data_IF_031037838364
#
_entry.id   IF_031037838364
#
_cell.length_a   1.000
_cell.length_b   1.000
_cell.length_c   1.000
_cell.angle_alpha   90.00
_cell.angle_beta   90.00
_cell.angle_gamma   90.00
#
_symmetry.space_group_name_H-M   'P 1'
#
loop_
_entity.id
_entity.type
_entity.pdbx_description
1 polymer ?
#
# COMPACT_ATOMS: atom_id res chain seq x y z
N UNK A 1 -14.95 17.85 -4.09
CA UNK A 1 -13.85 16.78 -4.31
C UNK A 1 -13.39 16.88 -6.12
N UNK A 2 -13.84 16.55 -7.17
CA UNK A 2 -13.82 16.67 -8.88
C UNK A 2 -13.11 17.90 -8.89
N UNK A 3 -13.16 18.89 -8.08
CA UNK A 3 -12.45 20.33 -8.75
C UNK A 3 -11.39 20.12 -8.06
N UNK A 4 -10.69 19.67 -7.71
CA UNK A 4 -8.84 19.47 -6.92
C UNK A 4 -8.53 18.33 -7.40
N UNK A 5 -9.40 17.87 -8.19
CA UNK A 5 -8.45 16.52 -8.85
C UNK A 5 -7.17 16.43 -10.24
N UNK A 6 -8.12 17.67 -10.91
CA UNK A 6 -6.94 18.45 -12.00
C UNK A 6 -5.46 18.64 -11.51
N UNK A 7 -5.82 19.66 -10.53
CA UNK A 7 -4.61 20.56 -10.60
C UNK A 7 -3.53 19.88 -9.50
N UNK A 8 -4.29 18.65 -8.50
CA UNK A 8 -3.41 18.16 -7.59
C UNK A 8 -2.56 16.74 -8.67
N UNK A 9 -3.48 16.42 -9.83
CA UNK A 9 -2.23 15.77 -11.06
C UNK A 9 -1.96 16.28 -11.90
N UNK A 10 -2.04 17.80 -11.85
CA UNK A 10 -0.93 18.61 -12.81
C UNK A 10 -0.02 18.90 -12.25
N UNK A 11 0.28 18.70 -10.59
CA UNK A 11 1.59 18.82 -9.79
C UNK A 11 2.33 17.67 -9.59
N UNK A 12 1.63 16.67 -9.96
CA UNK A 12 2.43 15.07 -9.49
C UNK A 12 2.98 15.02 -11.22
N UNK A 13 2.38 15.20 -11.87
CA UNK A 13 2.88 15.46 -13.09
C UNK A 13 4.76 16.26 -13.43
N UNK A 14 4.52 17.28 -12.99
CA UNK A 14 5.56 18.27 -12.88
C UNK A 14 6.60 17.97 -11.87
N UNK A 15 6.52 17.43 -10.54
CA UNK A 15 7.50 16.64 -9.83
C UNK A 15 7.87 15.70 -10.24
N UNK A 16 6.74 14.76 -11.44
CA UNK A 16 7.83 13.66 -11.96
C UNK A 16 8.41 13.86 -13.52
N UNK A 17 8.17 15.04 -14.03
CA UNK A 17 9.23 15.79 -15.37
C UNK A 17 10.70 15.45 -14.96
N UNK A 18 11.14 15.95 -14.64
CA UNK A 18 12.92 16.03 -13.92
C UNK A 18 13.29 16.01 -12.76
N UNK A 19 14.28 16.09 -12.83
CA UNK A 19 15.07 16.34 -11.06
C UNK A 19 15.29 17.80 -10.47
N UNK A 20 15.05 18.80 -11.40
CA UNK A 20 15.79 20.10 -11.34
C UNK A 20 14.58 20.86 -9.98
N UNK A 21 15.31 21.94 -9.97
CA UNK A 21 14.61 22.99 -9.01
C UNK A 21 12.56 22.63 -8.81
N UNK A 22 12.50 23.35 -10.28
CA UNK A 22 11.14 23.27 -10.11
C UNK A 22 10.37 21.68 -10.40
N UNK A 23 10.71 21.12 -10.58
CA UNK A 23 10.16 19.28 -9.95
C UNK A 23 9.79 18.90 -9.03
N UNK A 24 11.27 19.63 -7.80
CA UNK A 24 11.01 19.48 -6.60
C UNK A 24 10.66 19.66 -5.63
N UNK A 25 10.14 21.84 -6.32
CA UNK A 25 9.28 22.13 -5.59
C UNK A 25 7.71 22.27 -6.01
N UNK A 26 7.31 21.40 -7.29
CA UNK A 26 6.46 20.77 -7.87
C UNK A 26 5.67 19.55 -6.74
N UNK A 27 6.53 18.67 -6.12
CA UNK A 27 6.62 17.60 -5.20
C UNK A 27 6.23 18.28 -4.01
N UNK A 28 6.42 19.42 -3.16
CA UNK A 28 5.66 19.69 -2.47
C UNK A 28 4.46 20.24 -2.58
N UNK A 29 4.11 21.01 -3.70
CA UNK A 29 2.90 21.91 -4.62
C UNK A 29 1.76 20.74 -4.36
N UNK A 30 2.55 19.34 -5.25
CA UNK A 30 1.56 18.17 -5.26
C UNK A 30 0.96 18.02 -3.95
N UNK A 31 1.64 17.70 -2.91
CA UNK A 31 1.24 17.33 -1.31
C UNK A 31 0.07 18.12 -0.93
N UNK A 32 0.33 19.85 -0.92
CA UNK A 32 -0.46 20.84 -0.63
C UNK A 32 -1.64 21.00 -1.35
N UNK A 33 -1.98 20.16 -2.96
CA UNK A 33 -2.92 20.57 -3.84
C UNK A 33 -3.74 18.76 -3.72
N UNK A 34 -3.08 18.12 -2.98
CA UNK A 34 -4.02 16.79 -3.16
C UNK A 34 -4.12 16.18 -1.58
N UNK A 35 -3.28 16.73 -0.50
CA UNK A 35 -4.20 16.42 0.45
C UNK A 35 -5.43 16.81 0.62
N UNK A 36 -5.64 17.88 0.61
CA UNK A 36 -7.33 18.35 0.65
C UNK A 36 -8.60 17.14 -0.19
N UNK A 37 -7.70 16.26 -0.70
CA UNK A 37 -8.78 15.42 -1.12
C UNK A 37 -9.13 14.23 -0.11
N UNK A 38 -8.02 13.71 0.18
CA UNK A 38 -8.29 12.87 1.91
C UNK A 38 -8.67 13.57 3.06
N UNK A 39 -8.14 14.81 2.84
CA UNK A 39 -8.46 15.31 4.50
C UNK A 39 -10.85 15.67 4.36
N UNK A 40 -10.82 15.95 3.26
CA UNK A 40 -12.27 15.63 3.23
C UNK A 40 -13.04 14.11 3.48
N UNK A 41 -12.58 13.06 2.87
CA UNK A 41 -12.85 12.00 3.40
C UNK A 41 -12.70 12.04 5.18
N UNK A 42 -11.39 12.48 5.75
CA UNK A 42 -10.92 12.04 7.10
C UNK A 42 -11.47 13.03 8.05
N UNK A 43 -12.41 14.34 7.28
CA UNK A 43 -13.26 15.03 8.39
C UNK A 43 -14.73 14.34 8.21
N UNK A 44 -15.49 13.10 7.82
CA UNK A 44 -15.93 12.77 7.99
C UNK A 44 -15.82 11.76 9.58
N UNK A 45 -14.71 11.94 10.38
CA UNK A 45 -14.75 10.72 11.47
C UNK A 45 -14.65 9.47 10.84
N UNK A 46 -14.22 8.77 9.84
CA UNK A 46 -14.73 7.64 9.36
C UNK A 46 -12.72 7.72 9.68
N UNK A 47 -12.65 5.81 9.56
CA UNK A 47 -11.44 5.46 9.41
C UNK A 47 -10.29 5.73 8.03
N UNK A 48 -9.53 6.00 7.94
CA UNK A 48 -8.90 6.16 6.39
C UNK A 48 -8.71 4.73 6.05
N UNK A 49 -8.01 4.04 7.31
CA UNK A 49 -7.44 2.58 6.94
C UNK A 49 -8.47 1.09 6.94
N UNK A 50 -9.76 1.73 7.06
CA UNK A 50 -11.16 0.83 7.01
C UNK A 50 -12.33 1.72 7.30
N UNK A 51 -12.51 1.52 5.17
CA UNK A 51 -14.12 1.85 5.87
C UNK A 51 -15.58 2.11 6.47
N UNK A 52 -15.44 0.70 7.17
CA UNK A 52 -16.91 0.35 7.89
C UNK A 52 -16.07 0.97 9.70
N UNK A 53 -15.13 0.98 9.83
CA UNK A 53 -14.92 1.90 11.17
C UNK A 53 -14.89 3.18 11.47
N UNK A 54 -14.96 3.85 12.59
CA UNK A 54 -15.00 5.58 12.99
C UNK A 54 -13.40 5.06 13.14
N UNK A 55 -12.60 6.42 12.74
CA UNK A 55 -11.23 7.03 13.12
C UNK A 55 -10.98 7.01 14.99
N UNK A 56 -10.48 5.87 15.65
CA UNK A 56 -10.29 6.08 16.94
C UNK A 56 -8.56 6.41 17.61
N UNK A 57 -8.06 7.03 17.79
CA UNK A 57 -7.16 7.29 18.58
C UNK A 57 -6.27 8.13 17.34
N UNK A 58 -4.98 8.08 17.40
CA UNK A 58 -4.18 9.03 16.29
C UNK A 58 -3.53 8.22 15.22
N UNK A 59 -3.35 6.94 14.85
CA UNK A 59 -3.70 6.00 13.92
C UNK A 59 -5.06 5.92 13.85
N UNK A 60 -5.88 6.10 14.41
CA UNK A 60 -7.27 5.22 13.83
C UNK A 60 -7.31 3.75 14.08
N UNK A 61 -6.54 3.33 14.84
CA UNK A 61 -6.22 2.56 15.80
C UNK A 61 -6.13 2.73 17.18
N UNK A 62 -6.68 1.78 18.12
CA UNK A 62 -6.36 1.72 19.39
C UNK A 62 -4.76 0.83 19.71
N UNK A 63 -3.81 1.68 19.81
CA UNK A 63 -2.84 1.06 20.12
C UNK A 63 -1.92 1.11 20.97
N UNK A 64 -2.91 1.44 22.58
CA UNK A 64 -2.34 1.93 23.70
C UNK A 64 -1.50 0.90 24.47
N UNK A 65 -2.10 -0.59 24.01
CA UNK A 65 -1.34 -1.91 24.85
C UNK A 65 -0.45 -2.16 24.04
N UNK A 66 -0.36 -2.25 22.97
CA UNK A 66 1.17 -1.96 22.28
C UNK A 66 2.82 -0.89 22.48
N UNK A 67 1.99 0.33 22.67
CA UNK A 67 2.65 1.31 23.20
C UNK A 67 2.86 1.06 24.31
N UNK A 68 2.43 0.68 25.19
CA UNK A 68 2.49 0.38 27.28
C UNK A 68 3.58 -1.08 27.15
N UNK A 69 3.29 -1.86 26.30
CA UNK A 69 4.19 -3.19 26.30
C UNK A 69 5.65 -2.44 25.93
N UNK A 70 5.69 -2.15 24.51
CA UNK A 70 7.30 -1.65 24.17
C UNK A 70 7.59 -0.60 24.86
N UNK A 71 7.02 -0.36 25.74
CA UNK A 71 7.60 0.94 26.99
C UNK A 71 8.35 0.51 27.99
N UNK A 72 7.69 -0.89 28.31
CA UNK A 72 8.26 -1.33 29.75
C UNK A 72 9.67 -1.63 29.76
N UNK A 73 10.51 -1.47 31.02
CA UNK A 73 11.77 -1.71 30.58
C UNK A 73 12.43 -3.42 30.46
N UNK A 74 11.28 -4.38 31.13
CA UNK A 74 11.48 -5.64 30.96
C UNK A 74 11.43 -6.15 29.29
N UNK A 75 11.11 -5.45 28.93
CA UNK A 75 10.70 -5.73 27.51
C UNK A 75 11.77 -4.79 26.67
N UNK A 76 12.66 -3.98 26.75
CA UNK A 76 13.84 -3.58 25.92
C UNK A 76 14.90 -4.17 26.04
N UNK A 77 14.91 -4.57 27.63
CA UNK A 77 16.29 -4.99 28.09
C UNK A 77 16.34 -6.31 27.62
N UNK A 78 15.22 -7.11 27.49
CA UNK A 78 14.99 -8.65 26.79
C UNK A 78 15.58 -8.56 25.28
N UNK A 79 15.18 -7.15 24.46
CA UNK A 79 15.37 -7.33 22.93
C UNK A 79 16.78 -6.22 22.92
N UNK A 80 17.49 -5.94 23.91
CA UNK A 80 18.84 -5.42 23.77
C UNK A 80 18.63 -4.07 23.75
N UNK A 81 17.93 -3.33 23.68
CA UNK A 81 17.05 -2.07 23.39
C UNK A 81 17.86 -1.16 24.42
N UNK A 82 18.25 0.15 24.25
CA UNK A 82 18.96 1.34 24.55
C UNK A 82 17.65 1.73 25.10
N UNK A 83 17.35 1.76 26.83
CA UNK A 83 16.14 2.34 27.20
C UNK A 83 15.81 4.02 26.59
N UNK A 84 14.82 3.69 26.37
CA UNK A 84 14.09 5.15 25.56
C UNK A 84 13.18 4.92 25.61
N UNK A 85 11.79 6.10 25.34
CA UNK A 85 10.55 5.94 24.79
C UNK A 85 10.27 5.57 23.40
N UNK A 86 9.29 4.69 23.67
CA UNK A 86 9.19 4.19 22.28
C UNK A 86 8.00 4.66 21.58
N UNK A 87 7.83 4.80 20.40
CA UNK A 87 6.43 5.31 19.66
C UNK A 87 6.41 4.57 18.27
N UNK A 88 5.24 4.60 17.85
CA UNK A 88 5.06 3.93 16.69
C UNK A 88 5.44 4.64 15.21
N UNK A 89 5.43 5.65 15.40
CA UNK A 89 5.74 6.44 14.31
C UNK A 89 6.39 7.86 14.77
N UNK A 90 7.81 8.16 14.24
CA UNK A 90 8.45 9.44 14.37
C UNK A 90 7.71 10.32 13.57
N UNK A 91 7.32 11.81 13.93
CA UNK A 91 6.31 12.90 12.99
C UNK A 91 7.59 13.69 12.09
N UNK A 92 8.77 13.78 12.86
CA UNK A 92 9.56 14.43 12.41
C UNK A 92 10.44 14.25 11.00
N UNK A 93 10.71 12.34 11.34
CA UNK A 93 10.95 11.89 10.34
C UNK A 93 9.79 12.37 8.97
N UNK A 94 8.85 11.78 9.48
CA UNK A 94 7.75 11.88 8.30
C UNK A 94 7.50 13.40 7.58
N UNK A 95 8.18 14.73 8.10
CA UNK A 95 8.05 16.05 7.91
C UNK A 95 9.52 15.60 6.90
N UNK A 96 10.24 15.24 7.02
CA UNK A 96 11.48 14.92 6.25
C UNK A 96 11.50 14.65 4.65
N UNK A 97 10.23 13.59 4.82
CA UNK A 97 9.65 12.89 3.84
C UNK A 97 8.74 14.19 2.50
N UNK A 98 8.61 14.90 2.94
CA UNK A 98 7.32 15.89 2.17
C UNK A 98 7.49 16.17 0.57
N UNK A 99 9.17 15.97 0.10
CA UNK A 99 9.12 15.89 -0.90
C UNK A 99 9.13 14.91 -1.78
N UNK A 100 9.46 13.51 -1.38
CA UNK A 100 9.55 12.02 -1.70
C UNK A 100 7.79 11.39 -2.04
N UNK A 101 6.92 12.12 -1.28
CA UNK A 101 5.73 11.28 -1.62
C UNK A 101 4.88 11.36 -2.63
N UNK A 102 5.43 12.41 -3.86
CA UNK A 102 5.14 12.26 -5.16
C UNK A 102 5.71 12.04 -6.14
N UNK A 103 7.10 11.61 -5.75
CA UNK A 103 7.54 10.67 -6.68
C UNK A 103 7.34 9.32 -7.03
N UNK A 104 7.46 9.11 -8.14
CA UNK A 104 6.62 7.98 -8.92
C UNK A 104 8.06 7.20 -8.68
N UNK A 105 7.53 6.38 -8.05
CA UNK A 105 8.74 4.90 -7.78
C UNK A 105 8.05 3.81 -8.45
N UNK A 106 7.14 3.45 -9.48
CA UNK A 106 6.56 2.58 -9.77
C UNK A 106 7.50 2.06 -10.93
N UNK A 107 8.55 2.46 -11.65
CA UNK A 107 9.66 2.60 -12.93
C UNK A 107 10.40 1.14 -11.82
N UNK A 108 10.19 1.00 -10.72
CA UNK A 108 11.11 -0.63 -10.22
C UNK A 108 11.07 -1.49 -10.34
N UNK A 109 9.58 -1.34 -10.26
CA UNK A 109 8.70 -2.80 -10.64
C UNK A 109 9.05 -3.27 -12.10
N UNK A 110 8.68 -3.11 -13.59
CA UNK A 110 9.68 -3.18 -14.11
C UNK A 110 10.93 -3.99 -14.41
N UNK A 111 11.72 -3.26 -13.80
CA UNK A 111 13.04 -3.61 -13.59
C UNK A 111 13.50 -5.04 -12.65
N UNK A 112 12.83 -5.21 -11.69
CA UNK A 112 12.11 -6.40 -10.85
C UNK A 112 11.98 -7.36 -11.52
N UNK A 113 11.13 -6.95 -12.57
CA UNK A 113 10.52 -8.15 -12.83
C UNK A 113 11.66 -9.08 -14.19
N UNK A 114 12.25 -7.97 -14.58
CA UNK A 114 13.06 -8.25 -15.75
C UNK A 114 14.40 -9.10 -15.13
N UNK A 115 14.81 -8.61 -13.96
CA UNK A 115 15.75 -9.63 -13.04
C UNK A 115 15.00 -10.92 -12.60
N UNK A 116 14.24 -11.31 -12.80
CA UNK A 116 13.42 -12.45 -12.75
C UNK A 116 13.07 -12.54 -11.57
N UNK A 117 12.65 -11.36 -10.57
CA UNK A 117 12.19 -11.72 -9.31
C UNK A 117 10.56 -11.08 -9.70
N UNK A 118 9.75 -12.06 -8.75
CA UNK A 118 8.09 -11.93 -8.87
C UNK A 118 7.79 -11.12 -7.91
N UNK A 119 6.97 -10.00 -8.18
CA UNK A 119 6.45 -9.05 -7.74
C UNK A 119 4.89 -8.96 -7.23
N UNK A 120 4.69 -9.33 -5.88
CA UNK A 120 3.13 -9.10 -5.90
C UNK A 120 2.57 -7.86 -4.80
N UNK A 121 1.74 -7.16 -5.77
CA UNK A 121 1.29 -6.05 -4.71
C UNK A 121 -0.62 -6.59 -4.42
N UNK A 122 -0.57 -6.05 -3.06
CA UNK A 122 -1.93 -6.93 -2.46
C UNK A 122 -2.70 -5.53 -1.54
N UNK A 123 -3.80 -5.51 -1.99
CA UNK A 123 -4.42 -3.96 -1.00
C UNK A 123 -5.98 -4.76 -0.82
N UNK A 124 -6.25 -4.17 0.75
CA UNK A 124 -7.47 -4.53 1.44
C UNK A 124 -8.77 -3.86 0.83
N UNK A 125 -10.02 -4.88 0.90
CA UNK A 125 -11.10 -4.49 -0.09
C UNK A 125 -11.66 -2.66 0.46
N UNK A 126 -11.40 -2.57 1.55
CA UNK A 126 -12.12 -1.68 2.49
C UNK A 126 -11.14 -0.39 3.21
N UNK A 127 -10.25 -0.49 2.58
CA UNK A 127 -9.10 0.46 2.59
C UNK A 127 -9.17 1.66 1.73
N UNK A 128 -9.12 2.96 2.29
CA UNK A 128 -9.76 4.34 1.86
C UNK A 128 -8.15 4.74 1.16
N UNK A 129 -6.96 4.96 2.28
CA UNK A 129 -5.96 6.08 2.13
C UNK A 129 -4.81 5.17 0.68
N UNK A 130 -5.02 3.40 0.93
CA UNK A 130 -4.34 2.62 -0.27
C UNK A 130 -5.26 1.85 -0.81
N UNK A 131 -6.50 2.63 -1.10
CA UNK A 131 -7.08 1.53 -1.76
C UNK A 131 -7.11 0.67 -3.26
N UNK A 132 -7.73 -0.42 -3.13
CA UNK A 132 -7.37 -1.55 -4.14
C UNK A 132 -7.95 -1.37 -5.46
N UNK A 133 -9.05 -0.45 -5.80
CA UNK A 133 -9.07 0.27 -6.53
C UNK A 133 -7.72 1.49 -7.54
N UNK A 134 -7.10 2.06 -6.81
CA UNK A 134 -6.24 2.75 -7.09
C UNK A 134 -4.76 2.00 -7.38
N UNK A 135 -4.65 0.63 -6.50
CA UNK A 135 -3.53 0.06 -6.69
C UNK A 135 -3.99 -1.34 -8.29
N UNK A 136 -4.85 -1.31 -8.56
CA UNK A 136 -5.27 -1.95 -9.83
C UNK A 136 -4.97 -1.59 -10.94
N UNK A 137 -5.49 0.11 -10.96
CA UNK A 137 -5.06 1.31 -12.15
C UNK A 137 -3.90 1.23 -11.84
N UNK A 138 -2.97 1.55 -11.16
CA UNK A 138 -1.63 1.86 -11.46
C UNK A 138 -0.85 0.30 -12.04
N UNK A 139 -1.44 -1.09 -11.84
CA UNK A 139 -0.77 -2.11 -11.80
C UNK A 139 -1.21 -2.47 -13.52
N UNK A 140 -2.03 -2.27 -13.96
CA UNK A 140 -2.79 -2.36 -15.33
C UNK A 140 -2.50 -0.88 -16.09
N UNK A 141 -2.23 -0.27 -15.73
CA UNK A 141 -1.46 1.22 -16.61
C UNK A 141 0.02 0.57 -16.68
N UNK A 142 0.80 0.44 -15.64
CA UNK A 142 2.34 -0.59 -15.84
C UNK A 142 2.77 -0.68 -16.80
N UNK A 143 3.97 0.00 -17.54
CA UNK A 143 4.71 -0.43 -18.45
C UNK A 143 5.52 -1.44 -18.17
N UNK A 144 5.84 -2.59 -18.84
CA UNK A 144 6.64 -3.76 -18.59
C UNK A 144 6.04 -4.89 -19.79
N UNK A 145 7.32 -5.79 -20.25
CA UNK A 145 7.29 -6.69 -21.11
C UNK A 145 5.43 -7.37 -20.88
N UNK A 146 4.99 -8.19 -20.20
CA UNK A 146 4.08 -8.84 -19.93
C UNK A 146 2.31 -8.12 -19.75
N UNK A 147 2.54 -6.43 -19.69
CA UNK A 147 1.65 -5.88 -19.71
C UNK A 147 0.49 -5.86 -20.46
N UNK A 148 0.26 -7.04 -21.68
CA UNK A 148 -0.69 -7.41 -22.25
C UNK A 148 -1.52 -8.40 -21.88
N UNK A 149 -0.64 -9.40 -21.41
CA UNK A 149 -1.22 -10.82 -20.85
C UNK A 149 -1.60 -10.52 -19.18
N UNK A 150 -1.24 -9.48 -18.44
CA UNK A 150 -1.76 -9.28 -17.39
C UNK A 150 -3.00 -8.93 -17.77
N UNK A 151 -2.92 -7.53 -18.64
CA UNK A 151 -4.66 -6.62 -18.76
C UNK A 151 -5.54 -8.18 -19.68
N UNK A 152 -4.92 -9.12 -20.27
CA UNK A 152 -5.76 -9.87 -20.96
C UNK A 152 -6.63 -11.29 -19.86
N UNK A 153 -5.44 -11.36 -18.64
CA UNK A 153 -5.97 -12.18 -17.68
C UNK A 153 -7.08 -11.48 -16.76
N UNK A 154 -8.13 -12.81 -16.37
CA UNK A 154 -9.34 -12.48 -15.52
C UNK A 154 -9.15 -12.29 -13.82
N UNK A 155 -9.50 -11.78 -13.07
CA UNK A 155 -9.19 -12.32 -12.44
C UNK A 155 -9.87 -13.17 -11.23
N UNK A 156 -9.03 -14.05 -10.65
CA UNK A 156 -9.62 -15.42 -10.80
C UNK A 156 -10.08 -15.18 -8.87
N UNK A 157 -10.52 -16.08 -8.19
CA UNK A 157 -10.96 -16.48 -6.97
C UNK A 157 -9.43 -17.02 -6.26
N UNK A 158 -8.77 -16.74 -5.40
CA UNK A 158 -8.23 -16.96 -4.60
C UNK A 158 -8.79 -17.31 -3.03
N UNK A 159 -8.54 -18.81 -2.32
CA UNK A 159 -9.33 -19.03 -0.98
C UNK A 159 -8.67 -19.16 0.04
N UNK A 160 -9.54 -18.97 1.09
CA UNK A 160 -8.79 -19.39 2.49
C UNK A 160 -8.63 -20.44 3.22
N UNK A 161 -7.83 -21.20 4.10
CA UNK A 161 -7.67 -22.32 4.25
C UNK A 161 -9.06 -23.27 4.63
N UNK A 162 -10.20 -22.69 4.83
CA UNK A 162 -10.99 -23.04 5.39
C UNK A 162 -12.27 -22.83 3.77
N UNK A 163 -11.71 -22.98 2.61
CA UNK A 163 -11.86 -23.35 1.25
C UNK A 163 -13.49 -21.54 0.68
N UNK A 164 -13.17 -21.33 1.96
CA UNK A 164 -13.91 -19.58 1.46
C UNK A 164 -13.30 -19.09 0.45
N UNK A 165 -13.79 -18.08 -0.28
CA UNK A 165 -13.36 -17.06 -1.58
C UNK A 165 -13.13 -16.21 -0.67
N UNK A 166 -11.65 -15.63 -0.43
CA UNK A 166 -10.96 -14.59 0.15
C UNK A 166 -10.54 -13.39 -0.16
N UNK A 167 -10.54 -13.33 -1.75
CA UNK A 167 -10.30 -12.07 -2.58
C UNK A 167 -10.24 -12.87 -3.65
N UNK A 168 -9.71 -11.75 -4.96
CA UNK A 168 -9.45 -12.02 -6.57
C UNK A 168 -7.95 -11.79 -6.62
N UNK A 169 -7.68 -12.74 -7.26
CA UNK A 169 -6.16 -12.32 -7.84
C UNK A 169 -5.97 -11.96 -9.47
N UNK A 170 -5.31 -11.63 -9.81
CA UNK A 170 -4.80 -11.27 -11.50
C UNK A 170 -3.32 -11.67 -11.71
N UNK A 171 -2.82 -12.60 -12.23
CA UNK A 171 -1.21 -12.94 -12.73
C UNK A 171 -0.97 -12.71 -14.12
N UNK A 172 0.29 -12.60 -14.42
CA UNK A 172 0.95 -12.54 -15.62
C UNK A 172 2.24 -12.80 -15.56
N UNK A 173 3.09 -13.52 -16.40
CA UNK A 173 4.43 -13.75 -16.86
C UNK A 173 5.29 -12.35 -17.26
N UNK A 174 6.01 -12.13 -17.09
CA UNK A 174 7.54 -11.04 -17.42
C UNK A 174 8.22 -11.50 -17.70
N UNK A 175 8.77 -12.72 -17.33
CA UNK A 175 10.23 -13.35 -17.31
C UNK A 175 9.81 -14.64 -17.60
N UNK A 176 10.79 -15.63 -18.20
CA UNK A 176 10.55 -16.73 -17.53
C UNK A 176 10.09 -17.74 -16.43
N UNK A 177 11.22 -16.93 -15.56
CA UNK A 177 10.63 -17.12 -14.07
C UNK A 177 9.92 -15.74 -13.32
N UNK A 178 9.39 -14.73 -13.50
CA UNK A 178 9.20 -13.78 -12.89
C UNK A 178 7.42 -13.95 -12.93
N UNK A 179 6.66 -13.15 -12.17
CA UNK A 179 5.63 -12.75 -12.37
C UNK A 179 4.80 -11.63 -11.69
N UNK A 180 4.07 -10.75 -12.20
CA UNK A 180 3.51 -9.75 -11.66
C UNK A 180 2.06 -10.38 -10.76
N UNK A 181 1.84 -9.99 -10.23
CA UNK A 181 0.26 -10.55 -9.25
C UNK A 181 -0.49 -9.15 -8.56
N UNK A 182 -1.05 -9.03 -8.84
CA UNK A 182 -2.25 -8.14 -8.31
C UNK A 182 -3.38 -8.67 -7.45
N UNK A 183 -3.49 -8.54 -6.09
CA UNK A 183 -4.85 -9.21 -5.13
C UNK A 183 -5.14 -8.82 -4.55
N UNK A 184 -6.48 -8.60 -4.17
CA UNK A 184 -7.94 -7.34 -3.77
C UNK A 184 -7.74 -8.88 -2.64
N UNK A 185 -8.12 -8.11 -1.45
CA UNK A 185 -7.80 -8.68 -0.31
C UNK A 185 -9.75 -8.38 -0.14
N UNK A 186 -10.77 -9.87 -0.01
CA UNK A 186 -12.08 -9.25 0.68
C UNK A 186 -12.18 -9.11 1.98
N UNK A 187 -13.13 -8.10 2.44
CA UNK A 187 -13.56 -8.00 4.26
C UNK A 187 -12.28 -7.17 5.05
N UNK A 188 -10.93 -7.16 4.16
CA UNK A 188 -9.84 -6.23 5.27
C UNK A 188 -9.85 -4.47 4.71
N UNK A 189 -9.07 -4.15 5.64
CA UNK A 189 -8.60 -2.73 5.33
C UNK A 189 -7.15 -2.88 5.43
N UNK A 190 -6.26 -1.54 5.58
CA UNK A 190 -5.17 -1.10 5.21
C UNK A 190 -4.35 -2.32 5.82
N UNK A 191 -4.62 -2.70 6.86
CA UNK A 191 -3.69 -3.94 7.47
C UNK A 191 -4.26 -4.99 7.62
N UNK A 192 -3.80 -5.85 5.87
CA UNK A 192 -4.44 -7.28 5.69
C UNK A 192 -4.35 -7.90 6.66
N UNK A 193 -3.18 -8.26 6.91
CA UNK A 193 -3.22 -9.77 7.60
C UNK A 193 -3.83 -9.18 9.31
N UNK A 194 -4.20 -8.05 9.86
CA UNK A 194 -4.62 -7.60 11.37
C UNK A 194 -6.16 -8.31 10.49
N UNK A 195 -7.03 -7.49 9.69
CA UNK A 195 -8.17 -8.26 9.30
C UNK A 195 -8.36 -9.66 8.88
N UNK A 196 -7.45 -9.83 8.13
CA UNK A 196 -7.74 -11.42 7.39
C UNK A 196 -6.60 -12.29 7.51
N UNK A 197 -6.23 -12.85 9.05
CA UNK A 197 -5.11 -13.14 9.25
C UNK A 197 -4.74 -14.70 8.17
N UNK A 198 -5.99 -15.53 8.43
CA UNK A 198 -5.78 -16.59 8.10
C UNK A 198 -5.38 -16.76 6.05
N UNK A 199 -6.66 -15.73 5.62
CA UNK A 199 -6.25 -15.53 4.16
C UNK A 199 -5.12 -15.15 3.64
N UNK A 200 -4.11 -14.02 4.94
CA UNK A 200 -3.01 -13.45 4.34
C UNK A 200 -1.86 -14.56 4.95
N UNK A 201 -2.40 -15.07 5.26
CA UNK A 201 -0.69 -16.32 5.77
C UNK A 201 -1.00 -17.04 4.13
N UNK A 202 -2.01 -18.15 3.48
CA UNK A 202 -1.89 -18.29 2.55
C UNK A 202 -1.79 -17.72 1.33
N UNK A 203 -2.19 -16.17 0.79
CA UNK A 203 -1.59 -15.61 -0.01
C UNK A 203 -0.14 -15.43 0.34
N UNK A 204 0.62 -15.10 1.11
CA UNK A 204 1.81 -14.72 1.15
C UNK A 204 2.53 -15.99 1.05
N UNK A 205 2.62 -17.34 2.13
CA UNK A 205 3.21 -18.50 1.74
C UNK A 205 2.86 -19.18 0.33
N UNK A 206 1.82 -18.96 -0.41
CA UNK A 206 1.85 -19.28 -1.88
C UNK A 206 2.58 -18.75 -2.80
N UNK A 207 2.71 -16.99 -2.05
CA UNK A 207 3.86 -16.23 -2.93
C UNK A 207 5.41 -16.65 -3.12
N UNK A 208 5.33 -16.73 -1.64
CA UNK A 208 6.77 -17.30 -0.89
C UNK A 208 7.16 -17.95 -1.61
N UNK A 209 6.26 -19.30 -1.77
CA UNK A 209 6.91 -20.93 -1.82
C UNK A 209 6.72 -21.30 -3.92
N UNK A 210 6.23 -20.11 -4.41
CA UNK A 210 5.83 -19.70 -5.68
C UNK A 210 5.14 -21.04 -6.54
N UNK A 211 3.48 -21.21 -5.42
CA UNK A 211 2.13 -21.92 -5.38
C UNK A 211 1.13 -21.06 -6.06
N UNK A 212 0.58 -21.68 -6.70
CA UNK A 212 -0.66 -21.12 -7.15
C UNK A 212 -1.62 -20.45 -6.19
N UNK A 213 -2.30 -19.72 -6.03
CA UNK A 213 -3.30 -19.33 -5.56
C UNK A 213 -4.50 -19.54 -5.40
N UNK A 214 -5.05 -20.55 -5.83
CA UNK A 214 -6.20 -21.74 -6.20
C UNK A 214 -6.28 -22.92 -6.01
#
# INVERSE_FOLDING_TARGET
>A
MSSMVPPCQKAIEICNSDNNFIAKAACVTARVLCNPIIGVYSATGLNNYDIRKPCIGTLCYNFDALNAFMNREDVQSSLGAKRQVWQSCNMEVNLMFLMDWFKNFNYTVPTLLEDGVSVMIYAGEMDFICNWIGNKQWTTALNWPGKALFNAALDEPFRAPDGTVAGLFRTAAAASTSNLTFVQVYNAGHMVPMDQPASAFVMISNFLQGRPFN
#
